data_IF_786846965797
#
_entry.id   IF_786846965797
#
_cell.length_a   1.000
_cell.length_b   1.000
_cell.length_c   1.000
_cell.angle_alpha   90.00
_cell.angle_beta   90.00
_cell.angle_gamma   90.00
#
_symmetry.space_group_name_H-M   'P 1'
#
loop_
_entity.id
_entity.type
_entity.pdbx_description
1 polymer ?
#
# COMPACT_ATOMS: atom_id res chain seq x y z
N UNK A 1 -29.18 -31.09 -25.47
CA UNK A 1 -28.00 -30.17 -25.25
C UNK A 1 -28.38 -29.41 -23.86
N UNK A 2 -27.73 -28.78 -23.48
CA UNK A 2 -27.84 -28.89 -21.62
C UNK A 2 -27.78 -27.33 -21.74
N UNK A 3 -29.02 -27.30 -20.00
CA UNK A 3 -29.34 -26.18 -19.86
C UNK A 3 -29.01 -24.70 -20.13
N UNK A 4 -29.67 -23.77 -20.00
CA UNK A 4 -29.51 -22.05 -20.16
C UNK A 4 -28.78 -21.75 -18.04
N UNK A 5 -27.86 -20.66 -18.64
CA UNK A 5 -27.65 -20.34 -18.10
C UNK A 5 -26.82 -18.67 -18.27
N UNK A 6 -27.81 -17.51 -18.22
CA UNK A 6 -27.26 -16.43 -18.97
C UNK A 6 -26.48 -15.46 -18.04
N UNK A 7 -25.50 -15.47 -18.62
CA UNK A 7 -24.61 -14.86 -17.86
C UNK A 7 -24.75 -13.09 -18.02
N UNK A 8 -25.48 -12.07 -17.63
CA UNK A 8 -25.64 -10.87 -17.87
C UNK A 8 -24.31 -9.93 -17.17
N UNK A 9 -23.55 -9.60 -18.51
CA UNK A 9 -22.68 -8.68 -18.33
C UNK A 9 -23.45 -7.54 -19.28
N UNK A 10 -23.80 -6.75 -19.03
CA UNK A 10 -24.09 -5.21 -19.43
C UNK A 10 -22.31 -4.60 -20.09
N UNK A 11 -22.39 -4.17 -20.87
CA UNK A 11 -21.43 -3.41 -21.90
C UNK A 11 -21.52 -1.75 -21.21
N UNK A 12 -20.74 -1.42 -20.43
CA UNK A 12 -19.98 -0.28 -20.17
C UNK A 12 -19.79 0.57 -21.25
N UNK A 13 -20.18 1.55 -21.70
CA UNK A 13 -19.82 2.49 -22.94
C UNK A 13 -18.77 3.44 -22.86
N UNK A 14 -18.17 3.62 -24.27
CA UNK A 14 -17.07 4.45 -24.23
C UNK A 14 -17.61 5.73 -24.11
N UNK A 15 -16.98 5.87 -22.63
CA UNK A 15 -16.73 7.73 -22.81
C UNK A 15 -15.31 8.07 -21.84
N UNK A 16 -14.38 7.50 -22.60
CA UNK A 16 -13.04 7.25 -21.85
C UNK A 16 -12.26 9.02 -21.86
N UNK A 17 -13.06 9.93 -21.84
CA UNK A 17 -12.57 11.72 -22.02
C UNK A 17 -12.78 12.44 -21.19
N UNK A 18 -13.99 12.60 -20.44
CA UNK A 18 -13.88 13.46 -19.52
C UNK A 18 -14.24 13.24 -17.73
N UNK A 19 -13.38 12.40 -17.39
CA UNK A 19 -13.07 12.50 -15.98
C UNK A 19 -11.26 12.13 -15.37
N UNK A 20 -10.37 12.51 -15.91
CA UNK A 20 -8.88 12.08 -15.63
C UNK A 20 -8.17 13.21 -15.24
N UNK A 21 -9.77 14.25 -15.48
CA UNK A 21 -8.98 16.00 -14.91
C UNK A 21 -9.18 16.07 -13.09
N UNK A 22 -9.79 15.88 -13.38
CA UNK A 22 -10.73 15.79 -11.65
C UNK A 22 -10.48 14.73 -10.28
N UNK A 23 -10.20 13.34 -11.07
CA UNK A 23 -9.61 12.86 -9.89
C UNK A 23 -7.96 13.23 -10.01
N UNK A 24 -7.29 14.00 -9.94
CA UNK A 24 -6.25 14.60 -9.26
C UNK A 24 -6.15 14.09 -8.10
N UNK A 25 -6.15 12.87 -7.44
CA UNK A 25 -5.68 12.45 -6.15
C UNK A 25 -4.96 13.38 -5.33
N UNK A 26 -6.10 14.41 -4.59
CA UNK A 26 -5.29 15.52 -3.93
C UNK A 26 -4.84 14.80 -2.77
N UNK A 27 -3.55 14.34 -2.93
CA UNK A 27 -2.65 13.90 -2.00
C UNK A 27 -2.59 15.40 -1.27
N UNK A 28 -3.42 15.66 -0.59
CA UNK A 28 -3.49 16.74 0.25
C UNK A 28 -1.92 16.42 1.79
N UNK A 29 -0.74 16.72 1.08
CA UNK A 29 0.47 16.64 1.80
C UNK A 29 0.23 17.43 2.72
N UNK A 30 -0.61 17.81 3.58
CA UNK A 30 -0.81 18.81 4.47
C UNK A 30 0.47 17.98 5.79
N UNK A 31 1.14 18.79 5.75
CA UNK A 31 2.23 18.43 6.97
C UNK A 31 1.63 18.41 8.47
N UNK A 32 2.16 17.16 9.03
CA UNK A 32 1.74 17.52 10.35
C UNK A 32 2.59 18.11 11.29
N UNK A 33 1.47 19.14 11.83
CA UNK A 33 2.22 19.95 12.55
C UNK A 33 2.73 19.44 13.93
N UNK A 34 4.11 20.33 13.90
CA UNK A 34 4.95 19.81 15.37
C UNK A 34 4.45 19.88 16.37
N UNK A 35 3.31 20.94 16.27
CA UNK A 35 2.45 21.46 17.97
C UNK A 35 1.86 20.19 18.34
N UNK A 36 1.40 19.59 17.16
CA UNK A 36 0.26 18.40 17.20
C UNK A 36 0.98 17.36 18.56
N UNK A 37 -0.44 17.69 19.78
CA UNK A 37 0.29 16.88 20.90
C UNK A 37 -1.02 15.64 21.29
N UNK A 38 -0.46 14.68 21.69
CA UNK A 38 -1.47 13.24 21.35
C UNK A 38 -1.22 12.61 23.17
N UNK A 39 -2.87 12.48 23.68
CA UNK A 39 -3.05 11.88 24.97
C UNK A 39 -2.42 10.44 24.76
N UNK A 40 -1.90 9.33 24.04
CA UNK A 40 -1.75 8.39 24.55
C UNK A 40 -0.88 7.77 22.85
N UNK A 41 0.03 6.99 23.21
CA UNK A 41 1.01 6.21 21.91
C UNK A 41 -0.14 5.41 20.75
N UNK A 42 -1.21 4.84 21.13
CA UNK A 42 -2.42 4.12 21.10
C UNK A 42 -3.00 5.24 20.19
N UNK A 43 -3.36 6.63 19.74
CA UNK A 43 -3.95 7.45 19.13
C UNK A 43 -2.81 8.00 18.16
N UNK A 44 -1.67 7.86 18.81
CA UNK A 44 -0.67 8.53 17.54
C UNK A 44 -0.55 7.22 16.58
N UNK A 45 -1.03 6.06 17.06
CA UNK A 45 -0.78 4.56 15.95
C UNK A 45 -2.19 4.66 15.17
N UNK A 46 -2.77 5.30 15.89
CA UNK A 46 -4.28 5.01 14.98
C UNK A 46 -4.32 6.43 13.75
N UNK A 47 -3.90 7.36 14.10
CA UNK A 47 -3.62 8.82 13.64
C UNK A 47 -2.50 9.01 12.44
N UNK A 48 -1.66 7.98 12.59
CA UNK A 48 -0.68 8.07 11.79
C UNK A 48 -1.27 6.47 10.77
N UNK A 49 -2.36 6.19 11.41
CA UNK A 49 -2.66 4.62 10.34
C UNK A 49 -3.62 5.48 9.15
N UNK A 50 -4.16 6.62 9.45
CA UNK A 50 -5.32 6.90 9.23
C UNK A 50 -4.26 8.21 8.13
N UNK A 51 -3.91 9.15 9.02
CA UNK A 51 -2.84 9.73 7.77
C UNK A 51 -2.20 8.89 6.82
N UNK A 52 -1.74 7.87 6.89
CA UNK A 52 -0.81 7.33 5.72
C UNK A 52 -1.89 6.41 4.08
N UNK A 53 -3.26 6.13 5.09
CA UNK A 53 -4.29 5.90 4.23
C UNK A 53 -4.71 6.87 3.49
N UNK A 54 -4.80 8.38 3.76
CA UNK A 54 -5.10 9.38 3.42
C UNK A 54 -4.09 9.61 1.99
N UNK A 55 -3.02 9.47 2.78
CA UNK A 55 -2.04 9.92 1.69
C UNK A 55 -1.06 8.90 0.23
N UNK A 56 -2.01 7.57 0.31
CA UNK A 56 -1.75 6.80 -0.53
C UNK A 56 -0.56 5.51 0.45
N UNK A 57 -0.33 5.94 1.28
CA UNK A 57 0.72 5.26 1.92
C UNK A 57 0.68 3.62 3.25
N UNK A 58 1.06 2.68 2.98
CA UNK A 58 1.17 2.66 4.52
C UNK A 58 2.17 2.20 5.44
N UNK A 59 1.98 2.52 6.63
CA UNK A 59 3.09 2.64 7.42
C UNK A 59 3.70 0.84 8.38
N UNK A 60 4.54 1.05 9.11
CA UNK A 60 4.66 -0.12 9.85
C UNK A 60 5.49 1.05 10.52
N UNK A 61 5.56 -0.28 11.97
CA UNK A 61 6.73 0.03 13.38
C UNK A 61 8.18 -0.28 13.23
N UNK A 62 8.61 0.63 13.31
CA UNK A 62 10.26 0.12 13.01
C UNK A 62 10.88 -0.06 14.60
N UNK A 63 10.80 1.11 14.67
CA UNK A 63 11.97 1.54 16.52
C UNK A 63 11.24 2.19 17.41
N UNK A 64 11.61 1.35 18.73
CA UNK A 64 10.65 2.09 19.98
C UNK A 64 11.53 2.62 20.80
N UNK A 65 12.07 3.27 21.36
CA UNK A 65 13.13 3.88 21.92
C UNK A 65 12.27 4.22 23.33
N UNK A 66 13.27 3.54 24.83
CA UNK A 66 12.51 3.82 25.99
C UNK A 66 13.62 4.28 26.88
N UNK A 67 13.10 5.73 27.76
CA UNK A 67 14.16 5.70 28.95
C UNK A 67 14.80 4.73 29.87
N UNK A 68 15.94 4.80 29.90
CA UNK A 68 16.42 3.41 30.29
C UNK A 68 16.26 3.48 31.82
N UNK A 69 16.24 4.10 33.20
CA UNK A 69 15.81 4.39 33.90
C UNK A 69 14.14 4.31 34.62
N UNK A 70 13.37 4.67 33.97
CA UNK A 70 12.07 4.76 33.82
C UNK A 70 10.90 3.67 32.99
N UNK A 71 11.69 2.94 31.87
CA UNK A 71 11.15 2.03 30.99
C UNK A 71 9.77 2.88 30.48
N UNK A 72 9.69 4.62 30.59
CA UNK A 72 8.88 4.88 29.45
C UNK A 72 8.87 5.16 28.29
N UNK A 73 8.29 4.89 27.01
CA UNK A 73 8.60 5.16 25.84
C UNK A 73 8.78 6.59 25.92
N UNK A 74 9.78 7.53 24.66
CA UNK A 74 10.00 8.49 24.37
C UNK A 74 9.97 8.55 23.17
N UNK A 75 10.53 7.90 22.00
CA UNK A 75 10.18 8.12 21.28
C UNK A 75 9.61 6.70 20.20
N UNK A 76 8.72 6.79 19.02
CA UNK A 76 8.93 5.74 18.33
C UNK A 76 8.96 6.07 16.82
N UNK A 77 9.01 5.59 15.91
CA UNK A 77 9.99 5.51 14.13
C UNK A 77 9.09 4.40 13.46
N UNK A 78 8.45 5.03 12.94
CA UNK A 78 7.88 4.45 11.64
C UNK A 78 8.13 4.42 10.52
N UNK A 79 8.24 4.01 9.12
CA UNK A 79 8.09 3.40 8.26
C UNK A 79 7.39 3.30 7.31
N UNK A 80 7.83 3.55 5.91
CA UNK A 80 6.12 2.76 4.86
C UNK A 80 6.58 1.23 4.98
N UNK A 81 5.57 0.97 5.05
CA UNK A 81 5.57 -0.66 4.46
C UNK A 81 6.10 -1.05 3.59
N UNK A 82 6.34 -0.71 2.46
CA UNK A 82 7.26 -0.66 1.12
C UNK A 82 8.03 -0.05 1.06
N UNK A 83 8.71 0.53 1.85
CA UNK A 83 10.19 0.88 2.10
C UNK A 83 11.12 0.06 1.92
N UNK A 84 12.00 -0.08 1.23
CA UNK A 84 13.64 -0.68 0.89
C UNK A 84 13.68 -0.70 -0.84
N UNK A 85 14.64 -1.90 -1.21
CA UNK A 85 15.13 -1.79 -2.48
C UNK A 85 14.05 -2.93 -3.05
N UNK A 86 13.53 -2.16 -4.16
CA UNK A 86 12.44 -3.09 -4.96
C UNK A 86 13.01 -4.27 -5.33
N UNK A 87 12.59 -5.50 -5.15
CA UNK A 87 13.19 -6.50 -6.01
C UNK A 87 12.17 -7.06 -7.06
N UNK A 88 12.57 -6.95 -8.40
CA UNK A 88 11.67 -7.61 -9.24
C UNK A 88 11.78 -8.77 -9.07
N UNK A 89 10.48 -9.53 -9.12
CA UNK A 89 10.51 -10.86 -9.55
C UNK A 89 10.53 -10.88 -10.87
N UNK A 90 11.59 -11.20 -11.21
CA UNK A 90 11.49 -11.68 -12.80
C UNK A 90 10.72 -13.06 -13.03
N UNK A 91 9.97 -12.63 -14.11
CA UNK A 91 9.40 -14.30 -14.51
C UNK A 91 10.27 -14.91 -14.80
N UNK A 92 11.02 -16.41 -14.81
CA UNK A 92 11.74 -17.11 -15.45
C UNK A 92 10.72 -17.87 -16.27
N UNK A 93 10.87 -17.00 -17.59
CA UNK A 93 10.24 -17.80 -18.59
C UNK A 93 10.50 -19.45 -18.58
N UNK A 94 10.07 -20.47 -18.07
CA UNK A 94 10.41 -22.06 -18.50
C UNK A 94 10.41 -21.91 -19.74
N UNK A 95 11.63 -21.96 -20.76
CA UNK A 95 11.68 -22.62 -21.71
C UNK A 95 12.25 -23.76 -21.59
N UNK A 96 11.38 -24.40 -21.56
CA UNK A 96 11.61 -26.44 -21.81
C UNK A 96 12.00 -26.50 -23.23
N UNK A 97 13.65 -26.27 -23.60
CA UNK A 97 13.54 -27.13 -24.70
C UNK A 97 14.03 -27.96 -24.73
N UNK A 98 12.58 -28.96 -25.41
CA UNK A 98 13.20 -30.35 -25.68
C UNK A 98 14.14 -30.69 -26.49
N UNK A 99 14.98 -31.56 -25.82
CA UNK A 99 16.10 -32.01 -26.60
C UNK A 99 15.46 -33.56 -27.15
N UNK A 100 14.70 -33.26 -28.29
CA UNK A 100 14.50 -34.71 -29.08
C UNK A 100 16.01 -35.74 -29.53
N UNK A 101 15.68 -36.69 -28.84
CA UNK A 101 17.48 -37.29 -29.19
C UNK A 101 16.80 -38.72 -30.30
N UNK A 102 16.93 -38.25 -31.28
CA UNK A 102 16.55 -39.84 -32.25
C UNK A 102 17.99 -40.54 -32.02
N UNK A 103 17.98 -41.42 -32.03
CA UNK A 103 19.00 -43.08 -32.24
C UNK A 103 17.89 -44.18 -32.47
#
# INVERSE_FOLDING_TARGET
>A
APDDFVDSYQEISNDATILTSNICIKIASEDISLDTTFPSWNEVENFLENYGYQNGFAINKYRMERNKSSNIITKRTFTCEFDGKFKSKKKESSIQVEKQNNI
#
